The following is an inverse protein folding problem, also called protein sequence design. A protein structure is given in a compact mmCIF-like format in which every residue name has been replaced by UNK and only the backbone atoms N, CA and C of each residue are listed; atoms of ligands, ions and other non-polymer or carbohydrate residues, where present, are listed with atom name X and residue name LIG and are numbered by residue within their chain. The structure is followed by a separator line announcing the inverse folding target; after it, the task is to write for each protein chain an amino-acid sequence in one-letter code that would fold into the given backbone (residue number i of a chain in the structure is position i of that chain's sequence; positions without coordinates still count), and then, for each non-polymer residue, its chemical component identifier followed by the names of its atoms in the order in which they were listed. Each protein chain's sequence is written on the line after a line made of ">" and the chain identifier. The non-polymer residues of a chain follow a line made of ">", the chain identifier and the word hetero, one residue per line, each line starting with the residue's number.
data_IF_564975213755
#
_entry.id   IF_564975213755
#
_cell.length_a   1.000
_cell.length_b   1.000
_cell.length_c   1.000
_cell.angle_alpha   90.00
_cell.angle_beta   90.00
_cell.angle_gamma   90.00
#
_symmetry.space_group_name_H-M   'P 1'
#
loop_
_entity.id
_entity.type
_entity.pdbx_description
1 polymer ?
#
# COMPACT_ATOMS: atom_id res chain seq x y z
N UNK A 1 -21.89 24.80 -9.85
CA UNK A 1 -21.16 24.55 -9.44
C UNK A 1 -20.06 25.29 -8.67
N UNK A 2 -19.98 25.61 -7.16
CA UNK A 2 -19.26 26.72 -6.65
C UNK A 2 -18.19 26.33 -6.47
N UNK A 3 -17.08 26.81 -6.80
CA UNK A 3 -15.47 26.75 -6.56
C UNK A 3 -15.07 27.71 -5.50
N UNK A 4 -14.73 27.08 -4.50
CA UNK A 4 -14.22 28.94 -3.40
C UNK A 4 -12.91 29.26 -3.64
N UNK A 5 -12.45 30.21 -3.56
CA UNK A 5 -11.12 30.58 -3.88
C UNK A 5 -10.11 30.02 -2.54
N UNK A 6 -8.94 29.70 -2.79
CA UNK A 6 -7.84 29.29 -1.94
C UNK A 6 -7.52 30.04 -0.63
N UNK A 7 -7.63 29.65 0.06
CA UNK A 7 -7.12 30.28 1.40
C UNK A 7 -6.03 29.72 2.74
N UNK A 8 -4.82 30.41 2.26
CA UNK A 8 -3.63 29.79 3.38
C UNK A 8 -3.95 29.79 4.78
N UNK A 9 -5.13 30.01 4.98
CA UNK A 9 -4.98 30.17 6.81
C UNK A 9 -6.18 28.71 6.97
N UNK A 10 -6.83 27.93 6.03
CA UNK A 10 -7.27 27.15 6.79
C UNK A 10 -7.15 25.65 6.10
N UNK A 11 -7.38 24.66 7.04
CA UNK A 11 -6.52 23.36 6.18
C UNK A 11 -7.29 23.04 5.05
N UNK A 12 -5.79 22.49 4.12
CA UNK A 12 -5.96 22.09 2.51
C UNK A 12 -6.14 20.60 2.89
N UNK A 13 -6.89 19.51 2.18
CA UNK A 13 -7.19 18.29 2.38
C UNK A 13 -6.86 17.82 0.83
N UNK A 14 -6.22 17.11 0.55
CA UNK A 14 -5.95 16.56 -0.93
C UNK A 14 -6.78 14.52 -0.72
N UNK A 15 -7.51 14.74 -1.38
CA UNK A 15 -8.32 13.08 -1.97
C UNK A 15 -8.05 12.59 -3.14
N UNK A 16 -7.17 11.46 -3.21
CA UNK A 16 -7.16 10.77 -4.53
C UNK A 16 -7.87 9.96 -4.34
N UNK A 17 -7.95 9.32 -5.78
CA UNK A 17 -8.59 7.95 -6.34
C UNK A 17 -8.44 7.81 -7.18
N UNK A 18 -8.49 6.39 -7.66
CA UNK A 18 -7.98 5.81 -9.09
C UNK A 18 -8.71 4.42 -8.96
N UNK A 19 -9.63 4.11 -10.67
CA UNK A 19 -9.96 2.91 -11.21
C UNK A 19 -9.26 2.08 -12.26
N UNK A 20 -9.93 1.47 -12.70
CA UNK A 20 -9.83 0.69 -13.91
C UNK A 20 -9.93 1.83 -15.08
N UNK A 21 -10.80 2.86 -15.23
CA UNK A 21 -10.81 3.87 -16.26
C UNK A 21 -10.51 4.94 -15.90
N UNK A 22 -10.45 5.38 -14.78
CA UNK A 22 -9.50 6.82 -14.56
C UNK A 22 -8.63 7.19 -13.26
N UNK A 23 -8.16 8.34 -13.23
CA UNK A 23 -7.55 8.76 -11.82
C UNK A 23 -8.00 10.10 -11.97
N UNK A 24 -8.79 10.57 -10.12
CA UNK A 24 -9.42 11.70 -9.91
C UNK A 24 -8.42 12.43 -8.33
N UNK A 25 -8.76 13.39 -8.55
CA UNK A 25 -8.29 14.35 -7.42
C UNK A 25 -8.89 15.27 -6.86
N UNK A 26 -9.08 15.33 -5.88
CA UNK A 26 -10.31 16.59 -5.15
C UNK A 26 -9.12 17.34 -4.38
N UNK A 27 -8.95 18.79 -4.29
CA UNK A 27 -8.69 19.93 -2.99
C UNK A 27 -9.45 20.65 -2.49
N UNK A 28 -9.94 20.14 -1.22
CA UNK A 28 -11.04 21.19 -0.54
C UNK A 28 -10.06 21.65 0.72
N UNK A 29 -10.76 22.84 1.46
CA UNK A 29 -10.97 22.98 2.46
C UNK A 29 -11.72 22.52 3.46
N UNK A 30 -11.58 22.11 5.29
CA UNK A 30 -12.20 21.75 6.05
C UNK A 30 -12.42 23.05 6.84
N UNK A 31 -13.53 23.37 6.43
CA UNK A 31 -14.24 24.84 7.74
C UNK A 31 -14.20 24.38 9.07
N UNK A 32 -14.27 25.41 10.06
CA UNK A 32 -14.35 25.14 11.67
C UNK A 32 -15.72 24.80 12.00
N UNK A 33 -16.78 24.75 10.93
CA UNK A 33 -18.33 24.31 11.44
C UNK A 33 -17.89 23.00 10.40
N UNK A 34 -16.96 21.87 10.32
CA UNK A 34 -16.41 20.93 9.46
C UNK A 34 -17.22 21.07 8.33
N UNK A 35 -17.64 21.91 8.03
CA UNK A 35 -18.32 21.60 6.32
C UNK A 35 -17.07 21.95 4.99
N UNK A 36 -17.28 21.18 4.42
CA UNK A 36 -15.80 20.83 3.46
C UNK A 36 -15.94 21.73 2.13
N UNK A 37 -15.41 22.66 1.68
CA UNK A 37 -15.62 23.35 0.15
C UNK A 37 -14.51 22.75 -0.61
N UNK A 38 -14.89 22.75 -1.44
CA UNK A 38 -13.86 22.31 -3.35
C UNK A 38 -13.43 23.41 -3.76
N UNK A 39 -11.76 23.27 -3.84
CA UNK A 39 -11.11 24.71 -4.77
C UNK A 39 -10.70 23.95 -5.77
N UNK A 40 -10.38 22.69 -6.10
CA UNK A 40 -10.35 22.13 -7.51
C UNK A 40 -10.33 20.53 -7.58
N UNK A 41 -10.95 20.39 -8.62
CA UNK A 41 -10.67 18.72 -9.08
C UNK A 41 -10.28 18.84 -10.63
N UNK A 42 -9.17 17.23 -10.05
CA UNK A 42 -8.52 17.36 -11.30
C UNK A 42 -9.02 15.77 -11.68
N UNK A 43 -9.33 15.36 -13.07
CA UNK A 43 -9.82 13.65 -13.26
C UNK A 43 -8.84 13.44 -14.62
N UNK A 44 -8.79 12.38 -15.16
CA UNK A 44 -8.32 12.03 -16.08
C UNK A 44 -9.18 10.32 -16.59
N UNK A 45 -9.30 9.98 -18.04
CA UNK A 45 -9.76 8.94 -18.05
C UNK A 45 -7.88 8.11 -18.26
N UNK A 46 -8.06 6.87 -17.90
CA UNK A 46 -6.89 6.36 -18.21
C UNK A 46 -6.99 5.97 -20.24
N UNK A 47 -5.31 6.06 -20.76
CA UNK A 47 -5.31 5.62 -21.87
C UNK A 47 -5.73 4.37 -21.98
N UNK A 48 -5.78 3.88 -23.71
CA UNK A 48 -6.31 1.72 -23.72
C UNK A 48 -4.72 1.34 -23.09
N UNK A 49 -3.35 1.83 -23.28
CA UNK A 49 -2.18 1.23 -23.19
C UNK A 49 -2.33 1.56 -21.32
N UNK A 50 -2.60 2.91 -20.60
CA UNK A 50 -2.64 2.51 -19.37
C UNK A 50 -4.01 1.76 -18.17
N UNK A 51 -5.45 1.46 -19.46
CA UNK A 51 -5.78 0.48 -18.63
C UNK A 51 -5.08 -0.64 -18.69
N UNK A 52 -4.23 -1.08 -19.77
CA UNK A 52 -3.24 -2.14 -20.16
C UNK A 52 -2.29 -2.21 -18.47
N UNK A 53 -1.70 -0.88 -18.27
CA UNK A 53 -1.02 -1.32 -17.36
C UNK A 53 -1.69 -1.60 -16.15
N UNK A 54 -1.37 -3.24 -15.49
CA UNK A 54 -1.45 -3.93 -14.13
C UNK A 54 -3.28 -4.18 -13.86
N UNK A 55 -3.63 -4.86 -14.95
CA UNK A 55 -4.03 -5.95 -14.04
C UNK A 55 -3.30 -7.02 -13.31
N UNK A 56 -3.64 -7.79 -12.22
CA UNK A 56 -3.06 -8.14 -11.75
C UNK A 56 -3.37 -9.61 -12.24
N UNK A 57 -2.23 -9.92 -12.97
CA UNK A 57 -2.47 -10.96 -14.19
C UNK A 57 -2.05 -12.75 -13.08
N UNK A 58 -1.35 -12.32 -12.01
CA UNK A 58 -1.39 -13.52 -11.03
C UNK A 58 -1.32 -13.25 -9.91
N UNK A 59 -2.05 -13.33 -8.98
CA UNK A 59 -2.63 -13.26 -7.90
C UNK A 59 -2.38 -14.47 -6.44
N UNK A 60 -1.45 -14.48 -5.81
CA UNK A 60 -1.20 -15.30 -4.75
C UNK A 60 -1.65 -14.95 -3.27
N UNK A 61 -2.96 -15.91 -2.52
CA UNK A 61 -3.42 -15.64 -1.21
C UNK A 61 -2.79 -16.20 -0.66
N UNK A 62 -2.05 -15.90 0.60
CA UNK A 62 -1.41 -16.44 1.96
C UNK A 62 -2.48 -16.22 2.77
N UNK A 63 -2.88 -17.79 3.41
CA UNK A 63 -3.76 -17.60 4.44
C UNK A 63 -3.09 -17.23 5.77
N UNK A 64 -3.56 -16.59 6.78
CA UNK A 64 -3.15 -16.13 7.85
C UNK A 64 -3.71 -17.31 8.60
N UNK A 65 -3.34 -17.39 9.73
CA UNK A 65 -3.73 -18.29 11.26
C UNK A 65 -4.83 -18.08 11.49
N UNK A 66 -5.44 -18.63 11.84
CA UNK A 66 -6.93 -19.13 11.66
C UNK A 66 -7.54 -18.60 13.44
N UNK A 67 -6.78 -19.08 14.47
CA UNK A 67 -6.93 -18.51 15.72
C UNK A 67 -6.56 -17.46 15.90
N UNK A 68 -5.65 -16.77 15.51
CA UNK A 68 -4.96 -15.33 15.69
C UNK A 68 -4.68 -14.38 14.59
N UNK A 69 -5.20 -14.69 13.39
CA UNK A 69 -5.61 -13.93 12.36
C UNK A 69 -4.18 -12.98 12.05
N UNK A 70 -3.20 -13.85 12.21
CA UNK A 70 -2.20 -13.29 11.96
C UNK A 70 -1.18 -14.23 10.84
N UNK A 71 -1.06 -13.73 9.83
CA UNK A 71 0.08 -13.74 8.95
C UNK A 71 1.95 -14.60 9.33
N UNK A 72 1.98 -15.72 9.31
CA UNK A 72 3.36 -16.20 9.34
C UNK A 72 4.26 -16.12 7.62
N UNK A 73 5.35 -15.43 8.26
CA UNK A 73 6.30 -15.07 7.46
C UNK A 73 6.60 -16.07 6.76
N UNK A 74 6.85 -17.42 7.04
CA UNK A 74 7.34 -18.40 6.67
C UNK A 74 6.65 -18.78 5.04
N UNK A 75 4.81 -18.77 5.61
CA UNK A 75 3.94 -18.96 4.99
C UNK A 75 4.32 -18.15 3.36
N UNK A 76 4.43 -17.05 3.92
CA UNK A 76 4.73 -15.62 2.74
C UNK A 76 5.79 -16.15 1.55
N UNK A 77 6.75 -16.97 2.56
CA UNK A 77 8.24 -17.11 1.85
C UNK A 77 8.16 -18.66 0.82
N UNK A 78 7.26 -19.54 1.20
CA UNK A 78 6.28 -20.91 0.49
C UNK A 78 5.83 -20.26 -0.68
N UNK A 79 5.18 -19.10 -0.36
CA UNK A 79 4.74 -18.72 -2.06
C UNK A 79 4.94 -17.69 -3.02
N UNK A 80 6.43 -17.05 -2.80
CA UNK A 80 7.23 -16.55 -3.53
C UNK A 80 7.93 -17.45 -4.36
N UNK A 81 7.70 -17.00 -5.60
CA UNK A 81 8.34 -17.36 -7.23
C UNK A 81 9.54 -16.30 -7.80
N UNK A 82 10.38 -16.73 -7.55
CA UNK A 82 11.41 -16.14 -8.08
C UNK A 82 11.10 -15.97 -9.83
N UNK A 83 11.59 -14.15 -9.96
CA UNK A 83 10.74 -13.62 -11.45
C UNK A 83 10.13 -13.46 -11.83
N UNK A 84 9.29 -13.98 -10.78
CA UNK A 84 7.36 -13.65 -10.70
C UNK A 84 6.85 -12.99 -9.97
N UNK A 85 7.20 -13.04 -8.74
CA UNK A 85 6.45 -12.35 -7.33
C UNK A 85 7.52 -10.72 -7.65
N UNK A 86 6.71 -9.47 -7.74
CA UNK A 86 6.83 -8.61 -8.13
C UNK A 86 6.49 -8.03 -6.52
N UNK A 87 5.45 -8.04 -5.82
CA UNK A 87 5.12 -7.13 -4.80
C UNK A 87 4.30 -8.03 -3.83
N UNK A 88 4.41 -8.05 -2.74
CA UNK A 88 3.83 -8.31 -1.56
C UNK A 88 2.88 -7.18 -1.14
N UNK A 89 1.86 -7.07 -0.67
CA UNK A 89 0.60 -6.25 -0.13
C UNK A 89 0.30 -7.24 0.80
N UNK A 90 0.37 -6.45 2.17
CA UNK A 90 -0.70 -6.74 3.66
C UNK A 90 -0.67 -5.38 4.26
N UNK A 91 -2.01 -5.43 4.43
CA UNK A 91 -2.48 -4.40 5.90
C UNK A 91 -2.09 -4.95 7.28
N UNK A 92 -0.93 -3.52 7.68
CA UNK A 92 -0.78 -3.57 8.89
C UNK A 92 -1.46 -4.08 10.00
N UNK A 93 -2.52 -3.38 10.22
CA UNK A 93 -3.90 -3.55 11.14
C UNK A 93 -4.87 -3.52 10.59
N UNK A 94 -5.26 -4.83 10.65
CA UNK A 94 -7.00 -5.62 10.17
C UNK A 94 -8.21 -5.17 10.66
N UNK A 95 -8.93 -4.08 9.57
CA UNK A 95 -10.10 -3.33 10.14
C UNK A 95 -11.09 -4.40 10.58
N UNK A 96 -11.34 -5.45 10.50
CA UNK A 96 -12.06 -6.36 10.69
C UNK A 96 -11.80 -7.27 12.31
N UNK A 97 -10.62 -8.24 11.68
CA UNK A 97 -10.06 -8.24 13.29
C UNK A 97 -9.71 -7.94 14.57
N UNK A 98 -9.06 -6.55 14.10
CA UNK A 98 -7.76 -6.19 14.77
C UNK A 98 -6.66 -6.35 14.91
N UNK A 99 -6.62 -7.36 14.05
CA UNK A 99 -4.75 -8.28 14.20
C UNK A 99 -3.88 -7.66 13.56
N UNK A 100 -2.47 -7.13 14.40
CA UNK A 100 -1.92 -6.45 13.76
C UNK A 100 -0.79 -7.20 13.58
N UNK A 101 -0.04 -6.83 11.76
CA UNK A 101 0.39 -7.96 10.96
C UNK A 101 2.12 -7.71 11.42
N UNK A 102 2.84 -9.17 11.43
CA UNK A 102 4.24 -8.57 11.58
C UNK A 102 4.90 -8.26 10.20
N UNK A 103 4.80 -6.89 10.16
CA UNK A 103 5.49 -6.65 8.73
C UNK A 103 6.76 -6.25 8.50
N UNK A 104 7.14 -6.14 9.57
CA UNK A 104 8.73 -6.26 9.78
C UNK A 104 9.17 -7.46 9.91
N UNK A 105 8.73 -8.52 10.21
CA UNK A 105 9.28 -9.69 10.51
C UNK A 105 9.19 -10.59 8.58
N UNK A 106 8.16 -9.83 8.13
CA UNK A 106 8.03 -10.23 7.22
C UNK A 106 9.36 -9.94 6.02
N UNK A 107 9.23 -8.12 6.06
CA UNK A 107 9.99 -7.74 5.37
C UNK A 107 11.57 -8.33 5.26
N UNK A 108 11.95 -8.34 7.05
CA UNK A 108 13.04 -9.25 7.18
C UNK A 108 13.67 -10.28 6.49
N UNK A 109 12.62 -11.42 6.57
CA UNK A 109 12.11 -12.90 5.81
C UNK A 109 12.21 -12.74 4.81
N UNK A 110 11.94 -11.71 4.11
CA UNK A 110 12.14 -11.80 2.50
C UNK A 110 13.05 -11.20 2.12
N UNK A 111 13.61 -10.25 2.45
CA UNK A 111 15.04 -9.63 2.09
C UNK A 111 16.03 -10.71 2.29
N UNK A 112 16.12 -11.67 3.35
CA UNK A 112 16.82 -12.75 3.82
C UNK A 112 16.76 -13.86 2.83
N UNK A 113 15.81 -13.89 1.97
CA UNK A 113 15.77 -14.57 1.23
C UNK A 113 15.86 -14.71 -0.12
N UNK A 114 15.72 -13.32 -0.35
CA UNK A 114 16.37 -12.75 -1.34
C UNK A 114 17.82 -12.55 -1.71
N UNK A 115 19.12 -12.23 -0.79
CA UNK A 115 20.01 -12.60 -0.29
C UNK A 115 20.91 -13.83 -0.72
N UNK A 116 19.45 -15.32 -0.59
CA UNK A 116 20.10 -16.19 -0.42
C UNK A 116 19.72 -16.41 -2.12
N UNK A 117 18.84 -16.19 -2.83
CA UNK A 117 18.73 -16.28 -4.52
C UNK A 117 19.96 -15.85 -5.06
N UNK A 118 20.24 -14.63 -4.52
CA UNK A 118 21.58 -14.29 -5.62
C UNK A 118 23.22 -15.22 -5.32
N UNK A 119 23.15 -15.94 -3.90
CA UNK A 119 24.07 -16.26 -3.75
C UNK A 119 24.42 -18.26 -4.28
N UNK A 120 23.39 -18.29 -4.92
CA UNK A 120 22.69 -19.73 -5.65
C UNK A 120 23.43 -19.60 -6.99
N UNK A 121 24.52 -20.63 -7.11
CA UNK A 121 25.26 -20.64 -8.62
C UNK A 121 24.44 -20.96 -9.64
N UNK A 122 22.79 -21.34 -9.66
CA UNK A 122 22.28 -21.39 -10.56
C UNK A 122 21.05 -20.59 -10.31
N UNK A 123 21.70 -19.39 -10.69
CA UNK A 123 21.11 -18.23 -10.58
C UNK A 123 19.27 -18.28 -10.87
N UNK A 124 18.82 -18.46 -10.45
CA UNK A 124 17.13 -18.27 -10.58
C UNK A 124 16.46 -17.11 -10.31
N UNK A 125 17.15 -15.87 -10.32
CA UNK A 125 16.85 -14.83 -10.79
C UNK A 125 17.83 -14.02 -11.22
N UNK A 126 17.57 -12.97 -11.82
CA UNK A 126 18.63 -11.60 -12.41
C UNK A 126 19.05 -11.14 -10.76
N UNK A 127 20.51 -10.56 -10.53
CA UNK A 127 21.31 -9.89 -9.78
C UNK A 127 20.60 -8.51 -9.25
N UNK A 128 19.55 -8.05 -9.99
CA UNK A 128 18.86 -7.14 -9.89
C UNK A 128 17.12 -7.16 -9.55
N UNK A 129 17.05 -8.73 -9.26
CA UNK A 129 15.64 -9.10 -8.50
C UNK A 129 14.76 -8.45 -7.74
N UNK A 130 14.08 -7.67 -7.36
CA UNK A 130 13.81 -7.37 -5.97
C UNK A 130 12.11 -7.88 -5.65
N UNK A 131 11.58 -8.08 -4.53
CA UNK A 131 10.20 -8.05 -4.42
C UNK A 131 10.27 -6.98 -3.39
N UNK A 132 8.82 -5.89 -4.07
CA UNK A 132 8.33 -4.52 -3.71
C UNK A 132 7.80 -5.01 -2.34
N UNK A 133 8.03 -4.49 -1.16
CA UNK A 133 6.63 -4.40 -0.44
C UNK A 133 6.00 -3.82 0.29
N UNK A 134 4.54 -3.93 0.38
CA UNK A 134 3.65 -2.26 0.26
C UNK A 134 2.71 -2.88 1.45
N UNK A 135 2.50 -1.97 2.45
CA UNK A 135 2.03 -2.03 3.50
C UNK A 135 0.17 -1.34 3.87
N UNK A 136 -0.66 -1.50 3.97
CA UNK A 136 -1.69 -1.03 3.74
C UNK A 136 -2.18 0.04 5.76
N UNK A 137 -1.70 1.22 5.93
CA UNK A 137 -1.70 1.41 7.13
C UNK A 137 -2.41 2.50 7.57
N UNK A 138 -3.71 2.46 6.63
CA UNK A 138 -5.02 3.10 6.67
C UNK A 138 -5.30 3.39 8.25
N UNK A 139 -5.29 2.28 8.41
CA UNK A 139 -6.12 1.90 10.41
C UNK A 139 -5.02 1.97 11.21
N UNK A 140 -3.39 2.03 10.86
CA UNK A 140 -2.43 2.11 11.27
C UNK A 140 -1.70 3.37 12.03
N UNK A 141 -1.54 4.20 11.12
CA UNK A 141 -1.10 6.00 11.18
C UNK A 141 -2.01 6.52 11.97
N UNK A 142 -2.06 7.37 13.00
CA UNK A 142 -2.71 8.12 13.89
C UNK A 142 -2.89 6.74 15.52
N UNK A 143 -2.89 5.58 15.32
CA UNK A 143 -3.38 4.65 16.23
C UNK A 143 -1.98 3.97 16.98
N UNK A 144 -1.02 3.69 16.03
CA UNK A 144 0.18 3.27 16.48
C UNK A 144 1.59 3.72 16.51
N UNK A 145 2.63 3.20 16.82
CA UNK A 145 3.60 4.40 16.29
C UNK A 145 4.34 3.25 15.25
N UNK A 146 3.75 4.31 13.98
CA UNK A 146 4.12 3.75 13.00
C UNK A 146 5.62 4.51 12.09
N UNK A 147 6.09 3.52 12.24
CA UNK A 147 7.90 4.08 11.52
C UNK A 147 8.41 3.12 10.05
N UNK A 148 7.72 3.50 9.47
CA UNK A 148 8.04 3.06 7.77
C UNK A 148 9.41 2.79 7.35
N UNK A 149 10.78 3.41 7.90
CA UNK A 149 12.19 2.95 8.11
C UNK A 149 12.59 2.16 8.74
N UNK A 150 11.41 1.69 10.03
CA UNK A 150 11.57 0.74 10.89
C UNK A 150 11.30 -0.75 10.12
N UNK A 151 9.68 -0.44 10.26
CA UNK A 151 8.89 -1.27 9.13
C UNK A 151 9.95 -2.09 7.67
N UNK A 152 10.76 -1.02 7.38
CA UNK A 152 11.76 -1.27 6.12
C UNK A 152 10.46 -2.01 4.55
N UNK A 153 9.04 -1.46 4.71
CA UNK A 153 8.67 -1.16 3.40
C UNK A 153 8.99 -0.46 2.19
N UNK A 154 8.54 -0.99 1.24
CA UNK A 154 9.03 0.21 -0.13
C UNK A 154 7.70 1.21 -0.43
N UNK A 155 6.56 1.16 0.15
CA UNK A 155 5.27 1.33 -0.33
C UNK A 155 4.47 1.47 0.79
N UNK A 156 3.66 2.45 1.30
CA UNK A 156 2.51 2.57 2.00
C UNK A 156 1.58 3.40 1.66
N UNK A 157 0.08 2.64 2.18
CA UNK A 157 -0.77 3.32 1.80
C UNK A 157 -1.59 4.07 3.45
N UNK A 158 -1.94 5.08 3.13
CA UNK A 158 -2.19 6.14 4.85
C UNK A 158 -3.64 6.55 3.76
N UNK A 159 -4.69 6.84 5.12
CA UNK A 159 -6.15 7.44 4.63
C UNK A 159 -5.98 8.87 5.65
N UNK A 160 -6.67 9.85 5.37
CA UNK A 160 -6.61 11.63 6.22
C UNK A 160 -8.17 11.11 7.28
N UNK A 161 -9.52 10.13 7.17
CA UNK A 161 -10.41 10.48 7.99
C UNK A 161 -10.70 8.95 8.87
N UNK A 162 -9.34 8.23 8.84
CA UNK A 162 -9.71 7.05 9.65
C UNK A 162 -8.92 7.56 11.00
N UNK A 163 -8.29 8.62 11.23
CA UNK A 163 -7.23 8.81 12.39
C UNK A 163 -7.91 9.11 13.72
#
# INVERSE_FOLDING_TARGET
>A
MLLMQYDPKLPIVVAAGASTYGVGAVIFHVFPNETEKVIMRSSRSLTPEEQKYGQVKNLTIVPVDRLTGIVNPSAILGALRPNQTVLISLMLANNETGAIMPVGDVVRAVRAWEAQLYKSTDNLAPSSYRVFIHSDLAQAVGKLDVNIRKLGIDYGTIVGHKT
#
